data_IF_431765794333
#
_entry.id   IF_431765794333
#
_cell.length_a   1.000
_cell.length_b   1.000
_cell.length_c   1.000
_cell.angle_alpha   90.00
_cell.angle_beta   90.00
_cell.angle_gamma   90.00
#
_symmetry.space_group_name_H-M   'P 1'
#
loop_
_entity.id
_entity.type
_entity.pdbx_description
1 polymer ?
#
# COMPACT_ATOMS: atom_id res chain seq x y z
N UNK A 1 -1.57 19.76 32.33
CA UNK A 1 -1.15 19.00 30.88
C UNK A 1 -1.74 17.85 30.87
N UNK A 2 -2.58 17.58 30.06
CA UNK A 2 -3.38 16.70 30.12
C UNK A 2 -3.02 16.13 28.32
N UNK A 3 -2.49 14.92 28.43
CA UNK A 3 -2.41 14.42 27.14
C UNK A 3 -3.78 13.78 26.19
N UNK A 4 -3.74 13.99 25.06
CA UNK A 4 -4.51 13.51 24.15
C UNK A 4 -4.20 12.59 23.57
N UNK A 5 -4.37 11.24 24.08
CA UNK A 5 -4.52 10.34 23.31
C UNK A 5 -5.50 10.32 21.93
N UNK A 6 -5.62 10.33 20.56
CA UNK A 6 -5.92 10.34 19.61
C UNK A 6 -6.38 9.03 19.47
N UNK A 7 -7.54 8.95 19.64
CA UNK A 7 -8.42 7.70 19.81
C UNK A 7 -8.90 7.68 18.21
N UNK A 8 -8.59 6.97 16.96
CA UNK A 8 -9.25 7.46 15.90
C UNK A 8 -10.86 6.67 16.00
N UNK A 9 -11.58 7.86 15.91
CA UNK A 9 -13.56 7.49 15.96
C UNK A 9 -13.47 6.54 14.13
N UNK A 10 -14.72 5.45 14.80
CA UNK A 10 -15.18 5.33 13.35
C UNK A 10 -16.12 6.21 13.49
N UNK A 11 -16.82 6.97 12.29
CA UNK A 11 -17.77 7.44 11.85
C UNK A 11 -18.04 6.87 10.72
N UNK A 12 -19.94 7.27 10.99
CA UNK A 12 -20.64 6.81 9.77
C UNK A 12 -20.81 7.83 8.39
N UNK A 13 -20.88 7.72 7.29
CA UNK A 13 -20.41 8.17 6.30
C UNK A 13 -22.27 8.94 6.15
N UNK A 14 -22.15 10.75 6.19
CA UNK A 14 -22.97 11.61 6.24
C UNK A 14 -23.60 12.21 7.25
N UNK A 15 -22.41 12.26 8.75
CA UNK A 15 -22.32 13.13 9.72
C UNK A 15 -21.98 14.62 9.38
N UNK A 16 -22.75 15.39 9.28
CA UNK A 16 -22.98 16.57 8.76
C UNK A 16 -21.34 17.78 9.78
N UNK A 17 -21.52 16.63 10.83
CA UNK A 17 -20.84 17.30 11.63
C UNK A 17 -19.14 16.41 11.74
N UNK A 18 -18.80 16.10 10.54
CA UNK A 18 -17.20 15.27 10.22
C UNK A 18 -16.57 16.11 11.16
N UNK A 19 -16.13 15.96 12.14
CA UNK A 19 -14.81 16.59 12.42
C UNK A 19 -13.95 16.65 11.08
N UNK A 20 -13.99 18.21 11.29
CA UNK A 20 -12.71 18.93 10.26
C UNK A 20 -11.47 18.34 10.79
N UNK A 21 -10.57 17.67 11.20
CA UNK A 21 -9.45 17.51 11.21
C UNK A 21 -9.14 18.12 9.89
N UNK A 22 -8.59 19.00 9.82
CA UNK A 22 -8.20 20.12 8.50
C UNK A 22 -6.90 20.19 8.20
N UNK A 23 -6.39 18.88 7.32
CA UNK A 23 -5.15 18.80 6.72
C UNK A 23 -5.58 18.38 5.44
N UNK A 24 -5.80 19.23 4.32
CA UNK A 24 -5.68 19.19 2.90
C UNK A 24 -4.00 18.69 2.69
N UNK A 25 -4.15 17.13 2.41
CA UNK A 25 -3.16 17.23 1.25
C UNK A 25 -2.28 17.48 0.12
N UNK A 26 -1.46 18.88 0.32
CA UNK A 26 -1.22 19.36 -1.59
C UNK A 26 0.11 18.60 -1.46
N UNK A 27 0.16 18.00 -3.06
CA UNK A 27 1.07 17.54 -3.51
C UNK A 27 1.61 16.68 -4.47
N UNK A 28 0.36 15.85 -4.88
CA UNK A 28 -0.19 14.85 -6.19
C UNK A 28 -0.24 16.34 -7.39
N UNK A 29 -0.03 15.85 -8.29
CA UNK A 29 -0.39 16.39 -9.26
C UNK A 29 -1.44 15.12 -10.26
N UNK A 30 -2.10 14.96 -10.00
CA UNK A 30 -3.14 14.17 -10.43
C UNK A 30 -4.19 13.74 -9.54
N UNK A 31 -5.05 12.47 -9.53
CA UNK A 31 -6.11 12.19 -8.79
C UNK A 31 -5.26 11.21 -7.84
N UNK A 32 -5.62 10.63 -6.71
CA UNK A 32 -5.08 9.86 -5.39
C UNK A 32 -5.75 8.40 -5.77
N UNK A 33 -5.42 7.20 -5.44
CA UNK A 33 -5.64 6.66 -6.26
C UNK A 33 -6.06 5.11 -4.92
N UNK A 34 -5.21 5.41 -4.14
CA UNK A 34 -5.18 4.83 -2.78
C UNK A 34 -4.54 5.22 -1.67
N UNK A 35 -4.84 5.01 -0.39
CA UNK A 35 -4.41 5.84 1.05
C UNK A 35 -4.62 4.41 1.69
N UNK A 36 -3.30 4.69 2.85
CA UNK A 36 -2.80 4.11 4.40
C UNK A 36 -2.37 4.78 5.05
N UNK A 37 -2.96 4.35 6.34
CA UNK A 37 -1.82 4.51 7.47
C UNK A 37 -1.01 3.84 7.65
N UNK A 38 0.17 4.35 8.70
CA UNK A 38 1.42 3.47 9.26
C UNK A 38 0.28 2.51 10.47
N UNK A 39 0.72 1.65 10.62
CA UNK A 39 0.75 0.70 12.09
C UNK A 39 0.59 1.94 13.00
N UNK A 40 1.33 2.75 13.41
CA UNK A 40 1.39 3.50 14.85
C UNK A 40 0.22 5.04 14.34
N UNK A 41 -0.31 5.41 13.62
CA UNK A 41 -1.30 5.87 12.97
C UNK A 41 -0.45 7.41 12.73
N UNK A 42 0.80 7.54 12.80
CA UNK A 42 1.58 9.13 12.89
C UNK A 42 1.62 9.22 11.63
N UNK A 43 1.70 8.43 10.46
CA UNK A 43 2.16 8.39 9.03
C UNK A 43 0.47 8.16 7.69
N UNK A 44 0.74 8.70 6.85
CA UNK A 44 0.18 8.32 5.52
C UNK A 44 0.66 7.79 4.91
N UNK A 45 0.23 7.10 3.74
CA UNK A 45 1.59 6.97 2.29
C UNK A 45 -0.21 6.83 1.20
N UNK A 46 0.06 7.87 0.31
CA UNK A 46 -0.95 8.17 -1.15
C UNK A 46 0.14 7.39 -2.37
N UNK A 47 -0.99 6.07 -2.89
CA UNK A 47 -0.56 6.43 -4.20
C UNK A 47 -1.22 6.91 -5.21
N UNK A 48 -0.91 7.81 -6.41
CA UNK A 48 -1.61 8.42 -7.36
C UNK A 48 -1.47 8.61 -9.25
N UNK A 49 -2.05 8.62 -9.69
CA UNK A 49 -1.86 8.65 -11.22
C UNK A 49 -0.99 9.57 -11.40
N UNK A 50 -0.57 10.32 -11.10
CA UNK A 50 1.20 11.19 -11.00
C UNK A 50 2.03 10.13 -11.15
N UNK A 51 1.83 8.97 -10.46
CA UNK A 51 2.94 7.99 -10.86
C UNK A 51 3.49 7.84 -9.46
N UNK A 52 3.64 8.58 -9.00
CA UNK A 52 4.20 8.99 -7.05
C UNK A 52 3.71 8.01 -6.10
N UNK A 53 4.26 7.62 -5.17
CA UNK A 53 4.55 7.66 -3.46
C UNK A 53 4.49 8.54 -3.00
N UNK A 54 3.58 9.05 -1.92
CA UNK A 54 4.10 10.23 -1.19
C UNK A 54 3.90 9.96 0.14
N UNK A 55 4.77 10.41 1.48
CA UNK A 55 4.05 10.09 3.13
C UNK A 55 4.08 11.05 3.33
N UNK A 56 3.20 11.15 4.34
CA UNK A 56 2.51 12.41 5.18
C UNK A 56 3.10 12.24 5.99
N UNK A 57 2.59 13.35 7.04
CA UNK A 57 2.78 13.37 8.92
C UNK A 57 1.16 13.26 9.20
N UNK A 58 0.78 12.52 9.31
CA UNK A 58 -0.86 12.41 10.04
C UNK A 58 -1.49 13.41 10.37
N UNK A 59 -0.63 14.04 11.38
CA UNK A 59 -1.02 15.31 12.39
C UNK A 59 -1.11 16.58 11.57
N UNK A 60 0.08 16.84 10.91
CA UNK A 60 0.03 17.79 10.60
C UNK A 60 0.12 18.46 9.34
N UNK A 61 -0.53 17.41 8.12
CA UNK A 61 -1.09 17.55 7.09
C UNK A 61 0.31 17.48 6.22
N UNK A 62 1.75 17.43 6.37
CA UNK A 62 2.83 18.07 6.16
C UNK A 62 3.43 16.58 5.33
N UNK A 63 4.16 16.45 3.90
CA UNK A 63 4.88 15.85 3.32
C UNK A 63 6.08 15.54 3.98
N UNK A 64 6.54 14.06 5.00
CA UNK A 64 7.48 13.79 4.87
C UNK A 64 9.01 13.76 4.21
N UNK A 65 8.76 13.38 3.37
CA UNK A 65 10.08 13.45 2.26
C UNK A 65 9.64 13.30 0.87
N UNK A 66 10.24 13.45 -0.25
CA UNK A 66 10.21 13.68 -1.15
C UNK A 66 9.48 12.31 -1.89
N UNK A 67 8.78 12.67 -3.27
CA UNK A 67 7.97 11.57 -3.57
C UNK A 67 8.92 10.43 -3.89
N UNK A 68 8.37 9.34 -3.72
CA UNK A 68 8.89 8.38 -3.97
C UNK A 68 8.78 7.41 -5.70
N UNK A 69 9.58 8.06 -6.64
CA UNK A 69 9.63 7.71 -7.89
C UNK A 69 10.41 6.37 -8.12
N UNK A 70 9.91 6.00 -9.18
CA UNK A 70 10.21 4.79 -9.76
C UNK A 70 8.96 3.81 -10.89
N UNK A 71 7.96 4.41 -10.35
CA UNK A 71 6.53 3.60 -11.16
C UNK A 71 6.27 4.57 -12.61
N UNK A 72 6.47 3.72 -13.60
CA UNK A 72 6.68 4.73 -15.21
C UNK A 72 5.02 4.64 -15.71
N UNK A 73 3.83 4.31 -14.69
CA UNK A 73 2.82 4.51 -14.71
C UNK A 73 1.92 4.29 -13.18
N UNK A 74 0.54 4.84 -13.47
CA UNK A 74 -0.46 4.98 -12.33
C UNK A 74 -0.11 4.14 -11.41
N UNK A 75 0.29 4.69 -10.03
CA UNK A 75 -0.32 4.06 -9.08
C UNK A 75 -1.34 3.73 -8.41
N UNK A 76 -2.02 2.57 -8.50
CA UNK A 76 -3.22 1.86 -8.04
C UNK A 76 -3.36 1.44 -6.65
N UNK A 77 -2.46 1.11 -5.77
CA UNK A 77 -2.68 0.62 -4.21
C UNK A 77 -1.51 1.17 -3.56
N UNK A 78 -1.57 1.27 -2.46
CA UNK A 78 -0.47 1.54 -1.75
C UNK A 78 -0.75 0.76 -0.34
N UNK A 79 -0.05 0.52 0.94
CA UNK A 79 -0.15 -0.50 1.45
C UNK A 79 1.02 -0.15 3.00
N UNK A 80 1.20 -0.29 4.03
CA UNK A 80 2.20 -0.03 4.83
C UNK A 80 2.63 -1.44 5.02
N UNK A 81 3.84 -1.60 5.67
CA UNK A 81 3.68 -3.30 5.97
C UNK A 81 3.52 -2.91 7.51
N UNK A 82 3.27 -4.14 8.51
CA UNK A 82 3.16 -3.96 9.92
C UNK A 82 3.75 -3.74 10.82
N UNK A 83 4.96 -3.88 10.57
CA UNK A 83 6.56 -3.11 11.40
C UNK A 83 6.19 -1.84 11.36
N UNK A 84 5.53 -0.98 10.04
CA UNK A 84 5.59 0.82 9.16
C UNK A 84 7.28 0.49 9.21
N UNK A 85 7.85 -0.12 8.51
CA UNK A 85 9.36 -0.04 8.35
C UNK A 85 9.32 -0.19 6.87
N UNK A 86 8.24 -0.56 5.99
CA UNK A 86 8.22 -0.20 4.97
C UNK A 86 7.05 -0.01 3.84
N UNK A 87 6.68 0.29 3.14
CA UNK A 87 5.90 0.80 1.74
C UNK A 87 5.85 -0.36 0.80
N UNK A 88 4.85 -0.89 0.38
CA UNK A 88 4.65 -1.26 -0.73
C UNK A 88 3.25 -0.44 -1.70
N UNK A 89 3.64 -0.52 -3.05
CA UNK A 89 2.85 0.01 -4.28
C UNK A 89 2.63 -1.24 -5.55
N UNK A 90 1.55 -1.27 -5.92
CA UNK A 90 1.46 -1.47 -6.84
C UNK A 90 0.89 -0.69 -8.30
N UNK A 91 1.14 -0.49 -9.54
CA UNK A 91 1.03 0.36 -10.76
C UNK A 91 0.65 -0.48 -12.43
N UNK A 92 -0.10 0.52 -12.78
CA UNK A 92 0.10 0.06 -13.92
C UNK A 92 1.07 -0.48 -15.02
N UNK A 93 2.02 0.17 -14.92
CA UNK A 93 3.49 -0.49 -15.22
C UNK A 93 3.86 -2.21 -15.32
N UNK A 94 2.80 -2.78 -14.55
CA UNK A 94 2.68 -4.42 -14.16
C UNK A 94 3.78 -4.70 -13.12
N UNK A 95 4.12 -3.53 -12.43
CA UNK A 95 5.43 -3.69 -11.30
C UNK A 95 4.77 -3.35 -9.98
N UNK A 96 5.45 -4.25 -9.18
CA UNK A 96 5.06 -4.13 -7.81
C UNK A 96 6.39 -3.82 -7.20
N UNK A 97 6.39 -2.48 -6.10
CA UNK A 97 7.38 -1.89 -5.52
C UNK A 97 7.64 -2.10 -3.99
N UNK A 98 8.76 -2.29 -3.69
CA UNK A 98 8.69 -1.84 -1.62
C UNK A 98 9.64 -0.62 -1.66
N UNK A 99 9.32 -0.15 -0.67
CA UNK A 99 10.04 1.25 -0.24
C UNK A 99 10.29 1.26 1.24
N UNK A 100 11.50 1.82 1.36
CA UNK A 100 12.08 1.73 2.76
C UNK A 100 11.29 3.40 3.29
N UNK A 101 10.10 3.27 4.28
CA UNK A 101 9.23 4.46 4.93
C UNK A 101 9.98 5.15 5.36
N UNK A 102 11.48 5.10 5.79
CA UNK A 102 11.94 5.92 6.68
C UNK A 102 12.93 6.55 5.99
N UNK A 103 13.68 6.39 5.09
CA UNK A 103 14.54 6.77 3.93
C UNK A 103 13.71 7.71 2.67
N UNK A 104 12.84 6.88 2.32
CA UNK A 104 12.33 6.99 0.97
C UNK A 104 12.70 7.09 0.24
N UNK A 105 13.41 5.74 -0.10
CA UNK A 105 14.20 5.09 -1.41
C UNK A 105 13.33 3.46 -1.48
N UNK A 106 13.64 3.06 -2.91
CA UNK A 106 13.39 1.76 -3.59
C UNK A 106 14.39 0.82 -2.78
N UNK A 107 13.71 -0.39 -1.99
CA UNK A 107 14.14 -1.06 -2.03
C UNK A 107 14.90 -2.52 -2.69
N UNK A 108 15.44 -2.66 -3.66
CA UNK A 108 15.86 -3.47 -4.14
C UNK A 108 15.38 -3.37 -5.70
N UNK A 109 14.96 -4.00 -6.46
CA UNK A 109 14.40 -3.74 -8.15
C UNK A 109 12.81 -4.15 -7.96
N UNK A 110 12.22 -3.46 -8.34
CA UNK A 110 10.96 -3.65 -8.66
C UNK A 110 10.57 -5.19 -9.26
N UNK A 111 9.77 -5.51 -8.45
CA UNK A 111 8.95 -6.75 -8.54
C UNK A 111 8.13 -7.18 -9.92
N UNK A 112 8.55 -8.03 -10.95
CA UNK A 112 8.31 -8.03 -12.27
C UNK A 112 8.00 -9.54 -12.39
N UNK A 113 6.66 -9.84 -13.21
CA UNK A 113 5.87 -11.30 -13.40
C UNK A 113 4.90 -11.02 -13.80
N UNK A 114 4.15 -10.38 -13.44
CA UNK A 114 2.38 -9.75 -13.82
C UNK A 114 2.61 -9.07 -15.14
N UNK A 115 1.73 -9.63 -16.02
CA UNK A 115 1.80 -9.31 -17.41
C UNK A 115 0.37 -7.90 -17.74
N UNK A 116 0.07 -7.58 -16.85
CA UNK A 116 -0.82 -6.66 -16.83
C UNK A 116 -1.12 -5.65 -15.80
N UNK A 117 -1.85 -4.33 -15.44
CA UNK A 117 -1.84 -3.86 -14.05
C UNK A 117 -1.85 -4.35 -12.94
N UNK A 118 -1.14 -3.96 -11.96
CA UNK A 118 -0.84 -4.52 -10.87
C UNK A 118 -2.32 -3.51 -10.40
N UNK A 119 -3.20 -3.99 -9.33
CA UNK A 119 -4.76 -3.12 -8.88
C UNK A 119 -4.67 -3.28 -7.94
N UNK A 120 -4.20 -4.10 -6.59
CA UNK A 120 -3.96 -4.45 -5.18
C UNK A 120 -2.84 -4.74 -4.70
N UNK A 121 -2.21 -4.60 -3.83
CA UNK A 121 -1.38 -4.78 -2.82
C UNK A 121 -1.26 -5.12 -1.40
N UNK A 122 -0.72 -5.87 -0.93
CA UNK A 122 -0.94 -6.07 0.47
C UNK A 122 0.30 -6.93 1.28
N UNK A 123 0.70 -6.14 2.35
CA UNK A 123 2.12 -6.96 3.22
C UNK A 123 1.10 -7.92 3.97
N UNK A 124 1.60 -9.00 4.46
CA UNK A 124 1.42 -10.07 5.29
C UNK A 124 1.80 -9.77 6.53
N UNK A 125 1.08 -10.29 7.90
CA UNK A 125 0.92 -9.87 9.22
C UNK A 125 2.50 -9.94 9.69
N UNK A 126 3.29 -10.85 9.41
CA UNK A 126 4.77 -10.72 10.06
C UNK A 126 5.81 -10.00 9.31
N UNK A 127 5.16 -9.26 7.79
CA UNK A 127 5.57 -7.96 7.09
C UNK A 127 6.63 -8.71 6.05
N UNK A 128 6.99 -10.36 6.28
CA UNK A 128 7.73 -10.51 5.15
C UNK A 128 7.49 -11.07 3.56
N UNK A 129 6.30 -10.58 3.68
CA UNK A 129 5.76 -10.99 2.33
C UNK A 129 4.48 -10.05 1.74
N UNK A 130 4.63 -10.04 0.61
CA UNK A 130 3.98 -8.67 -0.30
C UNK A 130 2.79 -10.17 -0.75
N UNK A 131 1.58 -9.59 -1.06
CA UNK A 131 0.61 -10.41 -2.00
C UNK A 131 0.04 -9.17 -2.92
N UNK A 132 0.28 -9.94 -4.40
CA UNK A 132 -0.29 -8.64 -5.42
C UNK A 132 -1.55 -9.44 -6.33
N UNK A 133 -2.88 -8.78 -6.44
CA UNK A 133 -3.55 -8.96 -8.07
C UNK A 133 -3.58 -8.31 -8.91
N UNK A 134 -3.46 -8.27 -10.10
CA UNK A 134 -3.69 -8.35 -11.63
C UNK A 134 -5.00 -8.02 -12.32
N UNK A 135 -4.87 -7.55 -13.47
CA UNK A 135 -5.99 -7.38 -14.31
C UNK A 135 -5.03 -8.56 -15.28
N UNK A 136 -4.02 -9.55 -15.09
CA UNK A 136 -3.29 -10.78 -15.58
C UNK A 136 -4.16 -11.94 -15.12
N UNK A 137 -5.36 -11.55 -14.53
CA UNK A 137 -6.06 -12.71 -13.86
C UNK A 137 -5.28 -13.27 -12.78
N UNK A 138 -4.00 -13.10 -12.53
CA UNK A 138 -3.48 -13.77 -11.32
C UNK A 138 -3.09 -12.95 -9.66
N UNK A 139 -2.66 -14.11 -8.87
CA UNK A 139 -2.50 -13.66 -7.82
C UNK A 139 -1.03 -13.57 -7.46
N UNK A 140 -0.22 -13.06 -7.27
CA UNK A 140 1.18 -13.58 -6.84
C UNK A 140 1.82 -12.95 -5.31
N UNK A 141 2.60 -14.13 -5.09
CA UNK A 141 3.46 -13.54 -3.68
C UNK A 141 4.97 -13.38 -3.41
N UNK A 142 5.43 -12.33 -3.37
CA UNK A 142 6.42 -11.57 -2.86
C UNK A 142 7.28 -12.11 -1.67
N UNK A 143 8.38 -12.64 -1.35
CA UNK A 143 9.17 -12.33 -0.43
C UNK A 143 10.21 -10.70 -0.50
N UNK A 144 9.43 -10.40 0.29
CA UNK A 144 9.87 -8.81 0.78
C UNK A 144 10.94 -8.31 0.78
N UNK A 145 11.99 -9.18 1.58
CA UNK A 145 13.28 -8.43 2.13
C UNK A 145 14.11 -9.19 0.36
N UNK A 146 13.77 -9.91 -0.09
CA UNK A 146 14.55 -10.29 -1.47
C UNK A 146 14.22 -10.20 -2.53
N UNK A 147 13.10 -9.50 -2.69
CA UNK A 147 12.50 -9.06 -3.70
C UNK A 147 12.09 -10.33 -5.01
N UNK A 148 12.00 -11.26 -4.56
CA UNK A 148 11.66 -12.30 -5.41
C UNK A 148 10.57 -13.28 -5.53
N UNK A 149 9.74 -13.40 -6.16
CA UNK A 149 8.53 -14.49 -6.21
C UNK A 149 8.43 -15.78 -5.72
N UNK A 150 7.53 -16.09 -4.75
CA UNK A 150 7.74 -17.11 -4.23
C UNK A 150 6.62 -17.90 -4.84
N UNK A 151 6.96 -19.31 -5.55
CA UNK A 151 6.05 -20.22 -5.76
C UNK A 151 5.79 -19.66 -7.37
N UNK A 152 4.68 -20.55 -7.82
CA UNK A 152 4.04 -19.89 -8.87
C UNK A 152 2.70 -19.08 -8.59
N UNK A 153 2.41 -18.40 -9.96
CA UNK A 153 1.04 -17.22 -9.43
C UNK A 153 -0.02 -18.17 -9.20
N UNK A 154 -0.86 -17.85 -8.65
CA UNK A 154 -2.31 -18.35 -8.06
C UNK A 154 -2.94 -18.10 -9.28
N UNK A 155 -3.56 -18.65 -9.97
CA UNK A 155 -4.48 -19.17 -10.95
C UNK A 155 -5.67 -19.62 -10.42
N UNK A 156 -6.81 -19.50 -11.45
CA UNK A 156 -8.27 -19.91 -11.30
C UNK A 156 -8.79 -18.71 -11.11
N UNK A 157 -8.69 -17.38 -11.66
CA UNK A 157 -9.74 -16.40 -11.70
C UNK A 157 -9.88 -16.51 -12.90
N UNK A 158 -11.22 -16.44 -13.49
CA UNK A 158 -11.58 -15.95 -14.71
C UNK A 158 -11.36 -14.87 -15.64
N UNK A 159 -11.21 -13.65 -14.32
CA UNK A 159 -11.28 -12.32 -14.44
C UNK A 159 -10.29 -11.57 -13.84
N UNK A 160 -10.23 -10.25 -13.53
CA UNK A 160 -9.28 -9.39 -13.41
C UNK A 160 -9.26 -9.17 -11.68
N UNK A 161 -8.43 -9.60 -11.01
CA UNK A 161 -8.49 -9.78 -9.77
C UNK A 161 -8.40 -8.53 -9.17
N UNK A 162 -9.35 -7.76 -8.30
CA UNK A 162 -9.31 -6.39 -8.24
C UNK A 162 -8.72 -6.20 -6.59
N UNK A 163 -8.63 -6.73 -6.19
CA UNK A 163 -8.58 -6.79 -4.43
C UNK A 163 -7.97 -8.22 -3.72
N UNK A 164 -7.14 -7.59 -2.74
CA UNK A 164 -5.81 -9.06 -2.68
C UNK A 164 -5.68 -8.60 -0.69
N UNK A 165 -6.27 -9.31 -0.05
CA UNK A 165 -5.40 -9.01 1.40
C UNK A 165 -5.37 -10.01 1.92
N UNK A 166 -4.39 -10.39 3.26
CA UNK A 166 -3.79 -11.07 4.04
C UNK A 166 -4.65 -11.35 5.35
N UNK A 167 -5.30 -12.57 5.16
CA UNK A 167 -5.87 -12.86 6.98
C UNK A 167 -5.09 -12.49 7.95
N UNK A 168 -5.67 -11.91 8.67
CA UNK A 168 -4.88 -11.25 10.15
C UNK A 168 -4.28 -12.10 11.19
N UNK A 169 -4.62 -13.89 11.23
CA UNK A 169 -4.20 -15.04 12.13
C UNK A 169 -3.41 -15.57 11.25
N UNK A 170 -2.91 -15.29 10.04
CA UNK A 170 -1.02 -15.76 9.76
C UNK A 170 -1.20 -17.08 9.56
N UNK A 171 -2.36 -18.03 10.08
CA UNK A 171 -2.41 -19.58 9.97
C UNK A 171 -3.44 -20.05 9.07
N UNK A 172 -2.85 -20.16 8.22
CA UNK A 172 -3.61 -21.91 7.13
C UNK A 172 -3.84 -22.83 8.07
N UNK A 173 -5.39 -22.86 8.89
CA UNK A 173 -5.83 -24.08 8.63
C UNK A 173 -5.86 -24.89 7.28
N UNK A 174 -4.86 -25.92 7.63
CA UNK A 174 -4.56 -27.14 6.17
C UNK A 174 -6.11 -27.76 6.00
N UNK A 175 -6.60 -27.94 5.31
CA UNK A 175 -7.40 -28.36 4.94
C UNK A 175 -7.08 -30.17 5.39
N UNK A 176 -7.30 -30.68 6.34
CA UNK A 176 -6.46 -32.61 6.12
C UNK A 176 -7.75 -33.36 4.69
#
# INVERSE_FOLDING_TARGET
MVNLLCIAKIAEGQDKDWPVAQGSFWGHTSGVTSVAFSPDGRRIVSGSYDRTVRVWDANGGVEISSPLQGHTDWVTSVAFSLDGTRIVSGSYDNTVRVWDADRGVEIGSSLQGHTDWVTSVAFSPDSTRVVSGSYDNTVRIWDADRGVEIGSPLQGHTSFVTSVAFSPDGRRKGCQ
#
